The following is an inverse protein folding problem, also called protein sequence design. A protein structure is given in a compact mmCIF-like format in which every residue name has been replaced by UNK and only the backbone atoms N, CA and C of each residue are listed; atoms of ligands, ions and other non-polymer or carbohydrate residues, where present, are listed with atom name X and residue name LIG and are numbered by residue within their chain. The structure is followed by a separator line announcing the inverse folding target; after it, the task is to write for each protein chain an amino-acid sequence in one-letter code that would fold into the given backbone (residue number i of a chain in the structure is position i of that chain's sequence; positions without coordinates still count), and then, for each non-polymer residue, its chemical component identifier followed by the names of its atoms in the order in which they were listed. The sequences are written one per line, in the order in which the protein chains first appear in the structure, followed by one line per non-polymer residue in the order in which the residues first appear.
data_IF_120233587915
#
_entry.id   IF_120233587915
#
_cell.length_a   1.000
_cell.length_b   1.000
_cell.length_c   1.000
_cell.angle_alpha   90.00
_cell.angle_beta   90.00
_cell.angle_gamma   90.00
#
_symmetry.space_group_name_H-M   'P 1'
#
loop_
_entity.id
_entity.type
_entity.pdbx_description
1 polymer ?
#
# COMPACT_ATOMS: atom_id res chain seq x y z
N UNK A 1 0.50 78.34 6.79
CA UNK A 1 0.41 77.91 5.57
C UNK A 1 0.97 76.22 5.89
N UNK A 2 0.61 74.99 6.11
CA UNK A 2 -0.58 74.41 5.58
C UNK A 2 -0.21 73.32 5.04
N UNK A 3 -0.89 71.91 5.43
CA UNK A 3 -1.29 70.23 4.86
C UNK A 3 0.16 70.10 4.80
N UNK A 4 0.17 68.28 5.11
CA UNK A 4 -0.89 67.74 5.63
C UNK A 4 -0.28 66.60 5.77
N UNK A 5 -0.37 65.98 6.64
CA UNK A 5 -0.51 64.49 7.37
C UNK A 5 -1.33 63.38 6.73
N UNK A 6 -0.98 61.73 5.97
CA UNK A 6 -1.97 61.44 5.28
C UNK A 6 -1.69 60.09 6.10
N UNK A 7 -2.92 59.46 6.81
CA UNK A 7 -3.29 58.42 7.67
C UNK A 7 -3.31 57.19 6.60
N UNK A 8 -2.70 56.11 6.68
CA UNK A 8 -2.95 55.41 5.41
C UNK A 8 -3.76 54.21 6.60
N UNK A 9 -5.09 54.16 6.52
CA UNK A 9 -5.62 53.52 7.19
C UNK A 9 -5.99 51.81 6.53
N UNK A 10 -5.50 51.08 6.79
CA UNK A 10 -5.69 49.26 6.85
C UNK A 10 -6.85 48.52 6.65
N UNK A 11 -7.65 48.68 6.20
CA UNK A 11 -8.72 47.61 6.32
C UNK A 11 -8.40 46.09 6.16
N UNK A 12 -8.64 45.66 7.19
CA UNK A 12 -8.36 44.10 7.33
C UNK A 12 -9.81 43.95 7.07
N UNK A 13 -9.86 43.08 5.86
CA UNK A 13 -11.27 42.16 5.41
C UNK A 13 -11.33 40.73 6.13
N UNK A 14 -11.60 40.72 7.37
CA UNK A 14 -12.27 39.69 7.68
C UNK A 14 -12.94 38.59 6.82
N UNK A 15 -12.55 37.53 6.17
CA UNK A 15 -13.12 37.04 5.11
C UNK A 15 -13.81 35.39 6.42
N UNK A 16 -14.79 35.38 6.52
CA UNK A 16 -15.43 34.48 7.32
C UNK A 16 -16.14 33.58 6.14
N UNK A 17 -14.88 32.40 6.52
CA UNK A 17 -15.49 31.29 5.76
C UNK A 17 -16.68 30.71 6.01
N UNK A 18 -17.46 30.68 5.93
CA UNK A 18 -19.11 29.91 5.52
C UNK A 18 -18.49 27.76 5.16
N UNK A 19 -18.12 27.56 6.21
CA UNK A 19 -17.45 25.95 6.23
C UNK A 19 -18.88 25.48 5.77
N UNK A 20 -19.10 25.33 4.53
CA UNK A 20 -19.56 24.52 3.18
C UNK A 20 -19.56 23.01 4.60
N UNK A 21 -20.66 22.48 5.16
CA UNK A 21 -20.68 21.09 6.16
C UNK A 21 -20.36 19.99 5.20
N UNK A 22 -19.34 19.83 4.52
CA UNK A 22 -19.01 18.28 3.94
C UNK A 22 -19.65 17.10 5.25
N UNK A 23 -21.06 16.67 4.76
CA UNK A 23 -21.51 15.51 5.76
C UNK A 23 -20.84 14.48 5.62
N UNK A 24 -20.11 14.16 6.97
CA UNK A 24 -19.45 12.46 6.69
C UNK A 24 -19.71 11.80 5.79
N UNK A 25 -19.17 11.70 4.81
CA UNK A 25 -19.03 10.38 4.02
C UNK A 25 -18.60 9.24 4.65
N UNK A 26 -19.24 8.67 5.07
CA UNK A 26 -18.94 7.47 5.70
C UNK A 26 -17.89 6.51 5.10
N UNK A 27 -17.11 6.41 5.64
CA UNK A 27 -15.61 5.64 5.38
C UNK A 27 -15.66 4.44 5.02
N UNK A 28 -15.10 4.05 3.52
CA UNK A 28 -15.43 3.36 3.02
C UNK A 28 -15.27 1.73 3.61
N UNK A 29 -14.23 1.91 5.07
CA UNK A 29 -14.33 0.50 5.29
C UNK A 29 -15.99 0.11 6.27
N UNK A 30 -16.40 0.80 6.16
CA UNK A 30 -17.76 0.61 6.97
C UNK A 30 -18.58 0.48 5.78
N UNK A 31 -18.68 0.22 4.70
CA UNK A 31 -19.74 -0.13 4.14
C UNK A 31 -20.00 -1.50 3.89
N UNK A 32 -20.83 -1.88 3.61
CA UNK A 32 -21.28 -3.71 3.43
C UNK A 32 -20.44 -3.71 2.16
N UNK A 33 -19.70 -5.01 2.49
CA UNK A 33 -19.16 -5.87 1.60
C UNK A 33 -20.53 -6.64 0.63
N UNK A 34 -20.21 -6.83 -0.76
CA UNK A 34 -20.51 -7.57 -1.51
C UNK A 34 -20.91 -8.97 -1.05
N UNK A 35 -19.61 -9.58 -1.13
CA UNK A 35 -20.08 -11.43 -0.18
C UNK A 35 -19.32 -10.97 1.29
N UNK A 36 -20.49 -11.95 2.14
CA UNK A 36 -19.90 -11.44 3.83
C UNK A 36 -19.36 -12.52 3.97
N UNK A 37 -18.92 -14.02 3.24
CA UNK A 37 -17.91 -15.08 3.90
C UNK A 37 -16.49 -14.94 2.96
N UNK A 38 -15.57 -15.41 3.83
CA UNK A 38 -14.65 -14.71 3.06
C UNK A 38 -13.43 -16.36 3.37
N UNK A 39 -12.81 -16.75 2.74
CA UNK A 39 -11.92 -17.87 3.58
C UNK A 39 -10.25 -17.84 2.81
N UNK A 40 -9.76 -18.61 3.85
CA UNK A 40 -7.91 -18.32 3.99
C UNK A 40 -7.51 -19.93 3.75
N UNK A 41 -6.77 -20.62 3.41
CA UNK A 41 -6.43 -22.23 3.09
C UNK A 41 -5.09 -21.64 4.21
N UNK A 42 -5.11 -22.02 5.28
CA UNK A 42 -4.17 -22.20 6.69
C UNK A 42 -3.57 -24.01 6.26
N UNK A 43 -2.42 -24.21 6.47
CA UNK A 43 -1.96 -25.39 8.02
C UNK A 43 -2.89 -26.14 8.28
N UNK A 44 -3.45 -27.24 8.41
CA UNK A 44 -4.22 -27.57 9.70
C UNK A 44 -3.40 -27.72 11.25
N UNK A 45 -3.95 -28.31 12.42
CA UNK A 45 -3.02 -27.95 13.52
C UNK A 45 -3.17 -26.68 14.21
N UNK A 46 -2.92 -26.84 15.82
CA UNK A 46 -2.81 -25.90 16.66
C UNK A 46 -2.04 -25.08 16.06
N UNK A 47 -1.60 -23.69 16.04
CA UNK A 47 -0.83 -22.75 16.12
C UNK A 47 -0.19 -22.67 14.31
N UNK A 48 -0.80 -23.04 13.65
CA UNK A 48 -0.36 -23.13 12.39
C UNK A 48 -1.29 -22.01 11.53
N UNK A 49 -0.48 -20.77 10.72
CA UNK A 49 -0.32 -19.93 10.87
C UNK A 49 -0.46 -19.60 8.89
N UNK A 50 -1.10 -18.75 8.35
CA UNK A 50 -1.25 -18.73 6.55
C UNK A 50 -0.05 -18.39 6.15
N UNK A 51 0.08 -18.97 5.18
CA UNK A 51 1.33 -18.34 4.10
C UNK A 51 1.21 -16.92 3.62
N UNK A 52 2.18 -16.46 3.32
CA UNK A 52 2.24 -15.28 2.84
C UNK A 52 0.68 -14.92 1.44
N UNK A 53 1.08 -16.18 0.20
CA UNK A 53 -0.27 -16.36 -0.72
C UNK A 53 -1.68 -16.58 -0.32
N UNK A 54 -1.48 -17.27 0.96
CA UNK A 54 -2.77 -17.03 1.26
C UNK A 54 -3.27 -15.75 1.62
N UNK A 55 -2.76 -15.19 2.38
CA UNK A 55 -2.65 -13.70 3.33
C UNK A 55 -2.85 -12.52 1.84
N UNK A 56 -2.33 -12.99 0.68
CA UNK A 56 -2.22 -12.08 -0.31
C UNK A 56 -3.54 -12.31 -1.12
N UNK A 57 -3.95 -13.61 -1.23
CA UNK A 57 -5.11 -14.00 -1.83
C UNK A 57 -6.28 -13.53 -0.97
N UNK A 58 -6.39 -13.34 0.32
CA UNK A 58 -7.06 -13.36 1.06
C UNK A 58 -7.46 -11.36 0.63
N UNK A 59 -6.86 -10.52 0.96
CA UNK A 59 -6.43 -9.35 1.04
C UNK A 59 -6.97 -8.74 -0.40
N UNK A 60 -6.26 -9.39 -1.22
CA UNK A 60 -6.78 -9.20 -2.79
C UNK A 60 -8.30 -9.60 -3.16
N UNK A 61 -9.25 -9.92 -2.00
CA UNK A 61 -10.39 -10.28 -2.51
C UNK A 61 -11.18 -9.53 -1.55
N UNK A 62 -10.64 -9.43 -0.46
CA UNK A 62 -11.22 -8.36 0.17
C UNK A 62 -11.22 -6.46 -0.42
N UNK A 63 -9.87 -6.23 -0.82
CA UNK A 63 -10.18 -4.88 -2.40
C UNK A 63 -11.00 -5.23 -2.86
N UNK A 64 -10.85 -6.29 -4.00
CA UNK A 64 -12.23 -6.97 -4.93
C UNK A 64 -13.33 -6.54 -4.39
N UNK A 65 -13.89 -6.94 -3.45
CA UNK A 65 -15.02 -7.57 -3.12
C UNK A 65 -15.63 -5.98 -2.61
N UNK A 66 -14.97 -4.74 -1.95
CA UNK A 66 -14.85 -3.48 -1.75
C UNK A 66 -14.63 -2.46 -2.54
N UNK A 67 -13.85 -2.60 -3.33
CA UNK A 67 -13.51 -1.97 -4.36
C UNK A 67 -12.33 -0.63 -3.61
N UNK A 68 -11.94 -0.93 -2.76
CA UNK A 68 -11.02 -0.27 -1.87
C UNK A 68 -9.08 -0.69 -2.30
N UNK A 69 -8.35 0.26 -2.84
CA UNK A 69 -6.99 0.23 -2.72
C UNK A 69 -6.49 -0.43 -1.70
N UNK A 70 -5.35 -1.38 -1.83
CA UNK A 70 -4.63 -2.20 -0.77
C UNK A 70 -3.20 -2.03 -1.24
N UNK A 71 -2.63 -2.83 0.11
CA UNK A 71 -1.10 -2.37 0.32
C UNK A 71 -0.89 -3.77 1.25
N UNK A 72 0.13 -4.46 0.77
CA UNK A 72 0.59 -5.74 1.44
C UNK A 72 1.88 -5.44 1.75
N UNK A 73 2.61 -5.88 3.24
CA UNK A 73 3.99 -6.58 3.20
C UNK A 73 3.74 -7.49 4.24
N UNK A 74 4.46 -8.40 3.60
CA UNK A 74 4.75 -9.82 4.42
C UNK A 74 6.10 -9.75 4.79
N UNK A 75 6.22 -10.31 6.13
CA UNK A 75 8.04 -10.14 6.80
C UNK A 75 8.01 -11.81 6.96
N UNK A 76 8.90 -12.48 6.30
CA UNK A 76 9.58 -13.46 6.37
C UNK A 76 10.40 -14.27 7.73
N UNK A 77 10.77 -13.04 8.49
CA UNK A 77 11.70 -13.03 9.71
C UNK A 77 11.13 -14.53 10.33
N UNK A 78 10.12 -14.69 10.25
CA UNK A 78 9.50 -16.42 10.47
C UNK A 78 9.22 -17.32 9.28
N UNK A 79 9.97 -17.47 8.81
CA UNK A 79 9.88 -18.14 7.20
C UNK A 79 9.12 -19.05 7.86
N UNK A 80 8.13 -20.39 7.30
CA UNK A 80 7.26 -20.76 7.48
C UNK A 80 8.11 -22.09 6.63
N UNK A 81 8.12 -23.11 6.42
CA UNK A 81 8.19 -24.54 6.04
C UNK A 81 6.93 -24.56 5.11
N UNK A 82 6.77 -24.38 3.87
CA UNK A 82 5.76 -24.74 3.11
C UNK A 82 5.59 -26.57 3.05
N UNK A 83 5.48 -26.76 4.51
CA UNK A 83 5.76 -28.36 4.83
C UNK A 83 3.80 -29.16 4.39
N UNK A 84 3.73 -29.69 3.31
CA UNK A 84 2.52 -30.40 2.85
C UNK A 84 1.88 -31.01 3.61
N UNK A 85 1.43 -30.06 4.47
CA UNK A 85 0.62 -30.49 5.98
C UNK A 85 -0.49 -30.09 5.30
N UNK A 86 -1.33 -31.16 5.65
CA UNK A 86 -2.85 -30.49 5.44
C UNK A 86 -3.62 -29.56 5.43
N UNK A 87 -4.26 -28.88 4.63
CA UNK A 87 -4.83 -27.66 4.57
C UNK A 87 -6.09 -27.47 4.94
N UNK A 88 -6.99 -26.54 6.34
CA UNK A 88 -7.76 -26.17 6.91
C UNK A 88 -7.94 -24.95 5.86
N UNK A 89 -9.54 -24.74 5.61
CA UNK A 89 -10.04 -23.62 5.37
C UNK A 89 -10.56 -23.16 6.13
N UNK A 90 -9.64 -22.02 6.57
CA UNK A 90 -10.31 -20.86 7.96
C UNK A 90 -11.22 -19.96 7.27
N UNK A 91 -12.46 -19.45 7.83
CA UNK A 91 -13.75 -18.36 7.25
C UNK A 91 -13.53 -17.30 8.53
N UNK A 92 -13.75 -15.83 7.42
CA UNK A 92 -13.55 -15.16 8.26
C UNK A 92 -15.62 -14.42 7.42
N UNK A 93 -16.14 -14.26 8.56
CA UNK A 93 -17.67 -13.91 8.31
C UNK A 93 -17.37 -12.84 8.87
N UNK A 94 -17.62 -11.71 7.42
CA UNK A 94 -17.75 -10.01 7.87
C UNK A 94 -18.68 -9.37 7.31
N UNK A 95 -19.46 -8.33 7.76
CA UNK A 95 -20.28 -7.71 6.79
C UNK A 95 -20.02 -5.98 6.51
N UNK A 96 -18.40 -6.07 6.76
CA UNK A 96 -17.86 -4.32 6.64
C UNK A 96 -16.24 -5.13 6.03
N UNK A 97 -15.58 -4.04 5.11
CA UNK A 97 -13.95 -4.22 5.48
C UNK A 97 -13.53 -4.16 6.40
N UNK A 98 -13.64 -3.20 7.19
CA UNK A 98 -13.03 -3.02 8.90
C UNK A 98 -13.53 -4.41 9.25
N UNK A 99 -14.93 -4.64 9.74
CA UNK A 99 -14.70 -6.71 10.05
C UNK A 99 -13.80 -7.43 9.60
N UNK A 100 -14.25 -8.11 8.01
CA UNK A 100 -12.66 -8.48 7.68
C UNK A 100 -11.45 -8.29 8.03
N UNK A 101 -11.25 -6.96 7.79
CA UNK A 101 -9.65 -6.73 8.09
C UNK A 101 -9.07 -7.38 9.38
N UNK A 102 -10.36 -6.90 10.62
CA UNK A 102 -10.06 -7.12 11.73
C UNK A 102 -9.85 -8.76 12.18
N UNK A 103 -10.78 -9.47 11.18
CA UNK A 103 -11.00 -10.59 11.15
C UNK A 103 -9.38 -11.57 10.90
N UNK A 104 -9.08 -10.74 9.90
CA UNK A 104 -7.33 -11.31 9.24
C UNK A 104 -6.86 -11.07 10.30
N UNK A 105 -6.38 -9.85 11.09
CA UNK A 105 -5.58 -9.54 12.22
C UNK A 105 -5.94 -10.71 13.45
N UNK A 106 -7.20 -10.72 13.73
CA UNK A 106 -7.34 -12.08 14.64
C UNK A 106 -6.82 -12.97 14.37
N UNK A 107 -7.00 -13.44 12.99
CA UNK A 107 -5.98 -14.76 12.36
C UNK A 107 -4.27 -14.96 12.62
N UNK A 108 -3.78 -13.87 12.62
CA UNK A 108 -2.36 -13.39 12.38
C UNK A 108 -2.26 -12.82 12.51
N UNK A 109 -1.80 -12.24 14.05
CA UNK A 109 -1.88 -10.85 14.62
C UNK A 109 -0.44 -10.39 14.82
N UNK A 110 0.49 -11.26 13.87
CA UNK A 110 1.68 -10.75 13.44
C UNK A 110 1.24 -8.86 12.75
N UNK A 111 0.24 -9.14 12.02
CA UNK A 111 0.04 -7.99 11.41
C UNK A 111 -0.50 -6.73 12.12
N UNK A 112 -0.76 -5.66 11.38
CA UNK A 112 -1.98 -5.07 11.88
C UNK A 112 -2.13 -3.87 10.21
N UNK A 113 -3.47 -3.44 10.43
CA UNK A 113 -3.86 -2.88 9.44
C UNK A 113 -3.90 -0.77 9.62
N UNK A 114 -3.60 -0.04 8.56
CA UNK A 114 -3.84 0.67 8.81
C UNK A 114 -4.80 1.36 7.41
N UNK A 115 -5.74 2.60 7.56
CA UNK A 115 -5.69 3.27 6.82
C UNK A 115 -5.19 4.79 6.46
N UNK A 116 -4.72 4.45 4.74
CA UNK A 116 -3.74 5.45 4.66
C UNK A 116 -4.12 5.89 3.11
N UNK A 117 -4.47 6.76 3.55
CA UNK A 117 -4.98 7.89 2.17
C UNK A 117 -5.96 7.47 1.82
N UNK A 118 -7.21 6.36 2.31
CA UNK A 118 -8.26 5.97 1.60
C UNK A 118 -7.69 3.99 1.22
N UNK A 119 -6.46 3.72 1.47
CA UNK A 119 -6.21 2.53 1.11
C UNK A 119 -5.91 1.53 1.99
N UNK A 120 -6.66 0.43 2.45
CA UNK A 120 -5.65 -0.35 3.68
C UNK A 120 -4.78 -1.02 3.38
N UNK A 121 -3.80 -0.79 4.01
CA UNK A 121 -2.40 -1.29 4.08
C UNK A 121 -1.77 -1.92 5.26
N UNK A 122 -1.42 -3.32 5.06
CA UNK A 122 -1.75 -4.56 6.04
C UNK A 122 0.36 -4.39 6.00
N UNK A 123 0.52 -4.59 7.48
CA UNK A 123 2.19 -4.94 7.34
C UNK A 123 2.09 -5.46 9.15
N UNK A 124 3.43 -5.72 8.94
CA UNK A 124 4.15 -6.21 10.70
C UNK A 124 3.85 -5.13 11.48
N UNK A 125 3.73 -5.40 12.56
CA UNK A 125 3.71 -4.45 13.54
C UNK A 125 4.77 -3.75 13.99
N UNK A 126 6.06 -4.61 13.59
CA UNK A 126 7.36 -3.94 13.57
C UNK A 126 7.95 -2.63 12.62
N UNK A 127 7.29 -3.59 10.71
CA UNK A 127 7.87 -2.08 9.78
C UNK A 127 7.48 -0.88 9.82
N UNK A 128 5.95 -1.27 10.82
CA UNK A 128 5.46 0.35 10.81
C UNK A 128 6.23 1.49 11.34
N UNK A 129 6.80 1.29 12.74
CA UNK A 129 7.11 1.96 13.45
C UNK A 129 9.20 2.23 13.26
N UNK A 130 9.32 0.74 12.45
CA UNK A 130 11.22 0.74 11.86
C UNK A 130 11.46 1.70 10.70
N UNK A 131 12.49 2.96 11.26
CA UNK A 131 13.22 4.11 10.27
C UNK A 131 13.49 2.66 9.19
N UNK A 132 14.38 2.07 9.47
CA UNK A 132 15.49 0.58 8.38
C UNK A 132 13.96 0.23 7.65
N UNK A 133 12.81 0.23 7.41
CA UNK A 133 12.17 -0.26 6.73
C UNK A 133 11.90 0.34 5.46
N UNK A 134 12.25 -0.85 4.30
CA UNK A 134 12.26 -0.05 3.02
C UNK A 134 11.13 0.97 2.51
N UNK A 135 9.94 0.64 3.13
CA UNK A 135 8.83 1.41 3.04
C UNK A 135 8.56 2.34 3.45
N UNK A 136 9.31 3.13 4.55
CA UNK A 136 9.85 4.05 5.55
C UNK A 136 10.48 5.03 5.16
N UNK A 137 11.58 4.85 4.19
CA UNK A 137 12.54 5.79 3.33
C UNK A 137 11.69 6.84 2.73
N UNK A 138 12.25 8.40 3.17
CA UNK A 138 11.71 8.98 2.77
C UNK A 138 11.91 9.49 1.02
N UNK A 139 10.96 10.27 1.17
CA UNK A 139 10.76 11.02 -0.51
C UNK A 139 10.26 12.25 -0.36
N UNK A 140 10.22 13.04 -1.49
CA UNK A 140 10.38 14.47 -1.85
C UNK A 140 10.01 15.25 -3.19
N UNK A 141 8.76 15.87 -3.44
CA UNK A 141 8.74 15.97 -4.48
C UNK A 141 8.53 15.64 -5.74
N UNK A 142 7.56 14.04 -5.26
CA UNK A 142 7.09 13.53 -6.50
C UNK A 142 5.78 13.81 -7.18
N UNK A 143 6.31 14.08 -8.11
CA UNK A 143 5.08 14.76 -9.19
C UNK A 143 5.46 13.63 -10.54
N UNK A 144 4.57 12.36 -10.20
CA UNK A 144 4.84 11.74 -11.90
C UNK A 144 2.87 11.90 -12.51
N UNK A 145 2.99 11.77 -13.86
CA UNK A 145 1.95 12.47 -14.45
C UNK A 145 2.56 11.49 -15.76
N UNK A 146 1.15 11.19 -15.91
CA UNK A 146 0.80 10.25 -17.66
C UNK A 146 1.64 9.19 -17.24
N UNK A 147 1.96 8.35 -16.67
CA UNK A 147 2.47 7.00 -16.64
C UNK A 147 1.42 5.91 -16.75
N UNK A 148 2.07 4.80 -16.96
CA UNK A 148 1.33 3.50 -17.38
C UNK A 148 2.22 2.96 -16.18
N UNK A 149 1.60 1.65 -16.07
CA UNK A 149 2.00 1.17 -14.76
C UNK A 149 3.01 0.26 -14.66
N UNK A 150 3.83 0.15 -15.78
CA UNK A 150 5.03 -0.78 -15.67
C UNK A 150 6.18 0.85 -15.36
N UNK A 151 5.69 1.59 -16.31
CA UNK A 151 6.29 3.08 -15.68
C UNK A 151 6.41 3.26 -14.31
N UNK A 152 5.32 3.21 -14.28
CA UNK A 152 5.04 3.60 -12.29
C UNK A 152 6.34 2.48 -11.65
N UNK A 153 6.09 1.40 -11.78
CA UNK A 153 6.48 0.78 -11.28
C UNK A 153 8.22 0.38 -11.06
N UNK A 154 8.85 1.01 -12.57
CA UNK A 154 9.90 1.48 -12.60
C UNK A 154 10.38 2.21 -12.08
N UNK A 155 9.99 3.72 -11.69
CA UNK A 155 10.11 4.59 -11.38
C UNK A 155 10.90 4.32 -9.44
N UNK A 156 9.43 3.34 -8.75
CA UNK A 156 9.52 3.11 -7.26
C UNK A 156 10.80 2.34 -7.58
N UNK A 157 10.99 1.13 -8.47
CA UNK A 157 12.29 0.42 -8.65
C UNK A 157 13.42 1.23 -8.08
N UNK A 158 13.23 2.41 -8.90
CA UNK A 158 14.92 3.36 -8.77
C UNK A 158 14.64 4.42 -7.52
N UNK A 159 13.38 4.51 -6.80
CA UNK A 159 13.42 5.11 -5.11
C UNK A 159 14.35 4.13 -4.49
N UNK A 160 13.61 2.46 -4.43
CA UNK A 160 14.00 1.55 -3.78
C UNK A 160 15.61 1.53 -4.11
N UNK A 161 15.85 1.01 -4.89
CA UNK A 161 17.38 1.30 -5.67
C UNK A 161 18.00 2.24 -6.32
N UNK A 162 18.29 3.03 -6.42
CA UNK A 162 18.80 4.34 -6.78
C UNK A 162 20.00 3.68 -7.72
N UNK A 163 20.89 2.92 -7.13
CA UNK A 163 21.88 2.63 -7.73
C UNK A 163 21.94 1.21 -9.00
N UNK A 164 20.88 0.91 -8.81
CA UNK A 164 20.56 0.35 -9.84
C UNK A 164 20.12 0.82 -11.41
N UNK A 165 21.70 0.33 -12.29
CA UNK A 165 21.05 1.23 -14.04
C UNK A 165 20.22 0.22 -14.54
N UNK A 166 19.25 -0.47 -14.20
CA UNK A 166 18.05 -1.86 -14.90
C UNK A 166 16.73 -0.79 -15.65
N UNK A 167 16.56 -0.60 -16.16
CA UNK A 167 15.01 -0.84 -16.95
C UNK A 167 14.58 -1.86 -16.94
N UNK A 168 13.27 -1.90 -15.53
CA UNK A 168 12.92 -3.09 -15.21
C UNK A 168 11.93 -4.06 -16.40
N UNK A 169 11.51 -3.13 -16.87
CA UNK A 169 10.18 -3.48 -18.38
C UNK A 169 10.58 -2.82 -19.62
N UNK A 170 11.83 -2.64 -19.78
CA UNK A 170 12.10 -2.42 -21.26
C UNK A 170 11.91 -2.97 -22.32
N UNK A 171 10.81 -2.53 -23.49
CA UNK A 171 10.24 -3.37 -24.07
C UNK A 171 8.83 -4.00 -24.08
N UNK A 172 8.73 -4.20 -22.71
CA UNK A 172 7.59 -5.10 -22.09
C UNK A 172 5.75 -3.87 -22.04
N UNK A 173 5.16 -4.80 -23.25
CA UNK A 173 4.23 -3.91 -23.33
C UNK A 173 3.07 -5.04 -22.79
N UNK A 174 2.03 -4.59 -21.33
CA UNK A 174 1.37 -4.98 -20.89
C UNK A 174 -0.12 -4.43 -22.35
N UNK A 175 -0.65 -6.12 -22.50
CA UNK A 175 -1.29 -6.00 -23.95
C UNK A 175 -2.69 -5.33 -23.56
N UNK A 176 -3.04 -5.63 -21.61
CA UNK A 176 -4.19 -5.28 -21.47
C UNK A 176 -4.42 -4.43 -20.20
N UNK A 177 -3.15 -3.90 -19.42
CA UNK A 177 -3.31 -2.78 -18.35
C UNK A 177 -4.06 -1.69 -19.10
N UNK A 178 -5.34 -1.73 -18.47
CA UNK A 178 -6.50 -0.40 -18.92
C UNK A 178 -5.21 0.86 -19.25
N UNK A 179 -5.56 1.58 -20.34
CA UNK A 179 -4.72 2.97 -21.23
C UNK A 179 -5.30 3.86 -19.74
N UNK A 180 -5.23 3.56 -18.83
CA UNK A 180 -5.58 4.80 -17.88
C UNK A 180 -3.93 5.06 -16.86
N UNK A 181 -4.06 6.67 -17.47
CA UNK A 181 -2.75 7.24 -17.02
C UNK A 181 -2.54 7.04 -15.53
N UNK A 182 -1.84 7.19 -14.80
CA UNK A 182 -1.31 7.17 -13.60
C UNK A 182 -0.68 8.78 -12.86
N UNK A 183 -1.25 8.80 -12.37
CA UNK A 183 -0.50 10.30 -11.27
C UNK A 183 -0.10 10.32 -9.95
N UNK A 184 1.11 9.87 -9.47
CA UNK A 184 1.75 10.04 -8.47
C UNK A 184 2.32 11.22 -8.04
N UNK A 185 1.37 11.15 -6.96
CA UNK A 185 1.85 13.39 -6.02
C UNK A 185 2.10 13.12 -4.36
N UNK A 186 3.23 13.07 -3.55
CA UNK A 186 3.93 13.29 -2.73
C UNK A 186 4.84 14.02 -2.40
N UNK A 187 4.48 15.50 -1.51
CA UNK A 187 5.18 16.43 -1.37
C UNK A 187 6.22 16.16 -0.39
N UNK A 188 5.85 15.73 0.78
CA UNK A 188 6.76 15.10 1.67
C UNK A 188 6.47 13.38 2.02
N UNK A 189 6.62 13.24 2.48
CA UNK A 189 6.43 10.92 2.71
C UNK A 189 7.46 10.00 2.72
N UNK A 190 7.03 8.95 2.04
CA UNK A 190 7.67 8.01 2.53
C UNK A 190 7.82 6.74 0.92
N UNK A 191 8.38 6.17 0.77
CA UNK A 191 7.97 5.13 -0.29
C UNK A 191 6.64 4.33 -0.11
N UNK A 192 5.95 4.11 1.09
CA UNK A 192 4.93 3.52 0.99
C UNK A 192 3.75 4.59 0.61
N UNK A 193 4.02 6.53 0.82
CA UNK A 193 3.24 6.94 0.35
C UNK A 193 2.93 6.73 -1.11
N UNK A 194 4.09 6.69 -2.03
CA UNK A 194 4.42 6.81 -3.03
C UNK A 194 3.43 5.12 -3.44
N UNK A 195 3.66 4.24 -2.86
CA UNK A 195 2.77 3.15 -3.34
C UNK A 195 1.15 3.13 -3.63
N UNK A 196 1.12 4.07 -2.02
CA UNK A 196 -0.31 4.22 -1.90
C UNK A 196 -1.13 5.34 -2.84
N UNK A 197 -0.17 6.13 -3.23
CA UNK A 197 -0.79 7.52 -4.28
C UNK A 197 -1.31 6.21 -5.42
N UNK A 198 0.02 5.46 -5.77
CA UNK A 198 -0.17 4.91 -7.62
C UNK A 198 -1.30 4.34 -7.16
N UNK A 199 -1.31 2.99 -5.87
CA UNK A 199 -2.53 2.32 -6.45
C UNK A 199 -4.14 2.79 -6.14
N UNK A 200 -4.28 4.39 -5.56
CA UNK A 200 -5.58 4.77 -5.23
C UNK A 200 -5.88 5.52 -6.36
N UNK A 201 -4.73 6.23 -7.35
CA UNK A 201 -5.06 6.81 -8.41
C UNK A 201 -5.63 5.87 -9.40
N UNK A 202 -5.74 4.69 -9.72
CA UNK A 202 -6.20 3.91 -9.96
C UNK A 202 -7.14 2.95 -10.18
N UNK A 203 -7.16 2.64 -8.35
CA UNK A 203 -8.54 2.21 -8.33
C UNK A 203 -8.84 1.01 -7.58
N UNK A 204 -8.09 0.09 -8.79
CA UNK A 204 -8.00 -1.30 -8.55
C UNK A 204 -6.82 -2.10 -8.22
N UNK A 205 -5.40 -1.38 -8.51
CA UNK A 205 -4.25 -1.76 -8.10
C UNK A 205 -3.79 -2.34 -6.98
N UNK A 206 -3.14 -3.23 -6.67
CA UNK A 206 -2.65 -3.11 -4.97
C UNK A 206 -0.99 -3.37 -5.36
N UNK A 207 -0.35 -3.18 -4.15
CA UNK A 207 1.35 -3.59 -4.02
C UNK A 207 1.24 -5.07 -3.04
N UNK A 208 1.91 -5.65 -3.42
CA UNK A 208 2.65 -6.86 -2.43
C UNK A 208 4.33 -6.28 -2.27
N UNK A 209 4.92 -6.40 -0.97
CA UNK A 209 6.09 -6.45 -1.21
C UNK A 209 6.70 -7.69 -0.28
N UNK A 210 7.61 -8.20 -0.16
CA UNK A 210 7.40 -9.58 0.67
C UNK A 210 9.33 -9.33 0.49
N UNK A 211 9.64 -10.19 1.69
CA UNK A 211 11.11 -10.29 1.96
C UNK A 211 11.65 -11.64 2.28
N UNK A 212 12.45 -11.99 1.68
CA UNK A 212 12.79 -13.32 1.78
C UNK A 212 13.12 -14.13 2.78
N UNK A 213 13.46 -15.20 2.89
CA UNK A 213 13.08 -16.26 4.05
C UNK A 213 14.50 -16.39 5.00
N UNK A 214 14.43 -17.51 5.85
CA UNK A 214 16.16 -17.65 6.57
C UNK A 214 16.61 -17.80 5.59
N UNK A 215 16.78 -18.39 4.78
CA UNK A 215 17.84 -18.90 4.08
C UNK A 215 17.84 -17.92 2.45
N UNK A 216 17.19 -16.91 2.34
CA UNK A 216 17.51 -15.78 1.81
C UNK A 216 16.90 -14.16 2.28
N UNK A 217 17.49 -13.84 3.69
CA UNK A 217 17.37 -12.55 4.23
C UNK A 217 17.13 -11.56 3.61
N UNK A 218 18.13 -11.52 2.93
CA UNK A 218 18.37 -10.34 1.98
C UNK A 218 17.37 -10.06 0.76
N UNK A 219 16.67 -11.15 0.13
CA UNK A 219 15.72 -10.96 -0.94
C UNK A 219 14.83 -9.92 -0.74
N UNK A 220 14.36 -8.98 -1.55
CA UNK A 220 13.55 -8.20 -1.58
C UNK A 220 12.55 -8.23 -3.04
N UNK A 221 10.92 -8.59 -2.68
CA UNK A 221 9.91 -8.07 -3.88
C UNK A 221 9.13 -7.48 -3.46
N UNK A 222 9.03 -6.86 -5.01
CA UNK A 222 7.63 -5.94 -5.37
C UNK A 222 6.83 -6.63 -6.06
N UNK A 223 5.36 -6.80 -5.89
CA UNK A 223 4.63 -6.96 -7.16
C UNK A 223 3.72 -5.74 -6.54
N UNK A 224 3.29 -4.78 -8.26
CA UNK A 224 2.26 -3.98 -8.52
C UNK A 224 1.56 -4.58 -9.39
N UNK A 225 0.18 -4.87 -9.16
CA UNK A 225 -0.71 -4.90 -10.48
C UNK A 225 -1.99 -5.32 -9.60
N UNK A 226 -3.38 -5.36 -10.71
CA UNK A 226 -4.43 -5.83 -10.21
C UNK A 226 -5.13 -6.60 -9.24
N UNK A 227 -5.50 -6.17 -8.52
CA UNK A 227 -5.36 -6.97 -7.28
C UNK A 227 -4.33 -7.61 -6.33
N UNK A 228 -2.94 -6.88 -7.00
CA UNK A 228 -1.78 -7.26 -6.65
C UNK A 228 -1.50 -8.75 -7.31
N UNK A 229 -2.09 -9.42 -8.68
CA UNK A 229 -1.74 -9.75 -9.49
C UNK A 229 -1.55 -8.96 -10.61
N UNK A 230 0.25 -9.04 -10.74
CA UNK A 230 1.06 -8.43 -11.71
C UNK A 230 2.95 -9.02 -12.37
N UNK A 231 3.51 -8.02 -12.71
CA UNK A 231 4.95 -8.10 -12.59
C UNK A 231 5.52 -8.05 -11.19
N UNK A 232 6.58 -8.97 -10.91
CA UNK A 232 7.26 -9.22 -10.06
C UNK A 232 8.19 -8.51 -9.84
N UNK A 233 9.25 -7.77 -9.32
CA UNK A 233 10.45 -7.54 -9.28
C UNK A 233 11.26 -7.45 -8.03
N UNK A 234 12.18 -8.23 -8.16
CA UNK A 234 13.62 -9.37 -6.90
C UNK A 234 14.41 -8.93 -6.97
N UNK A 235 15.06 -8.56 -6.18
CA UNK A 235 16.33 -7.87 -5.89
C UNK A 235 16.65 -8.90 -4.60
N UNK A 236 18.41 -9.38 -4.98
CA UNK A 236 19.33 -10.34 -4.01
C UNK A 236 19.21 -9.22 -2.48
N UNK A 237 18.89 -8.42 -2.72
CA UNK A 237 19.81 -7.32 -1.70
C UNK A 237 18.46 -6.32 -1.12
N UNK A 238 18.03 -6.37 0.04
CA UNK A 238 17.13 -5.46 0.89
C UNK A 238 17.50 -4.09 0.66
N UNK A 239 16.37 -3.26 -0.12
CA UNK A 239 17.03 -1.84 -0.13
C UNK A 239 18.19 -1.07 1.07
N UNK A 240 18.97 -0.49 0.59
CA UNK A 240 19.78 -0.11 1.77
C UNK A 240 19.59 1.52 1.93
N UNK A 241 19.40 1.80 3.36
CA UNK A 241 19.09 3.03 3.57
C UNK A 241 20.10 4.24 3.13
N UNK A 242 19.57 5.26 2.86
CA UNK A 242 20.16 6.37 2.40
C UNK A 242 21.29 6.45 3.43
N UNK A 243 22.24 6.24 3.39
CA UNK A 243 23.65 7.24 4.26
C UNK A 243 23.11 8.64 4.64
N UNK A 244 23.21 9.01 5.80
CA UNK A 244 23.07 10.08 6.11
C UNK A 244 23.84 11.09 5.48
#
# INVERSE_FOLDING_TARGET
MGRGSTAIVAIAAATVGLGSGQADKPSPFDRPLQTTEHFMNVPAGPGATPSDASEMGLLSRFARVSSVPFGFESDEAAPRPSTASAVERRGVTASTLRAALDGFVAMDPRYRWKDVGGAFVVRTLTAWDDPNDALNQRVRDIHWRDLDVLSTFDRIGHLLYPADPREYFAGIRLQNSGNRPLNVNVADGTVLDVLNSAVRDDGELGWWVSYGGALERQRFSLTLGHYGNGPTLAWPQRPALPKP
#
